data_IF_297377256626
#
_entry.id   IF_297377256626
#
_cell.length_a   1.000
_cell.length_b   1.000
_cell.length_c   1.000
_cell.angle_alpha   90.00
_cell.angle_beta   90.00
_cell.angle_gamma   90.00
#
_symmetry.space_group_name_H-M   'P 1'
#
loop_
_entity.id
_entity.type
_entity.pdbx_description
1 polymer ?
#
# COMPACT_ATOMS: atom_id res chain seq x y z
N UNK A 1 -38.33 -37.74 20.15
CA UNK A 1 -38.90 -37.93 19.47
C UNK A 1 -38.47 -39.50 19.09
N UNK A 2 -39.57 -40.49 18.52
CA UNK A 2 -39.09 -42.10 17.93
C UNK A 2 -38.28 -41.44 17.07
N UNK A 3 -37.73 -42.29 16.05
CA UNK A 3 -36.98 -42.37 14.93
C UNK A 3 -37.26 -42.28 13.83
N UNK A 4 -38.84 -43.09 13.61
CA UNK A 4 -39.97 -43.17 12.79
C UNK A 4 -40.95 -41.64 12.69
N UNK A 5 -41.04 -40.83 13.56
CA UNK A 5 -41.96 -39.35 13.63
C UNK A 5 -40.97 -38.58 12.83
N UNK A 6 -39.32 -38.47 13.36
CA UNK A 6 -38.20 -37.61 12.74
C UNK A 6 -38.57 -38.27 11.40
N UNK A 7 -38.40 -39.00 10.62
CA UNK A 7 -37.92 -39.59 9.61
C UNK A 7 -39.35 -38.84 8.64
N UNK A 8 -40.42 -38.78 9.03
CA UNK A 8 -41.95 -38.38 8.86
C UNK A 8 -42.58 -37.07 8.93
N UNK A 9 -41.14 -36.30 9.92
CA UNK A 9 -40.85 -34.52 9.99
C UNK A 9 -40.01 -34.18 8.49
N UNK A 10 -38.71 -35.04 8.91
CA UNK A 10 -38.27 -34.68 7.87
C UNK A 10 -38.42 -34.71 5.88
N UNK A 11 -39.19 -35.45 5.55
CA UNK A 11 -40.43 -35.84 4.51
C UNK A 11 -41.07 -34.55 4.34
N UNK A 12 -41.60 -33.68 5.33
CA UNK A 12 -42.15 -32.76 4.99
C UNK A 12 -41.72 -31.45 4.23
N UNK A 13 -40.47 -31.66 3.82
CA UNK A 13 -39.36 -30.24 3.87
C UNK A 13 -39.59 -30.15 2.43
N UNK A 14 -39.75 -28.95 2.06
CA UNK A 14 -40.02 -28.98 0.24
C UNK A 14 -38.40 -29.00 -0.37
N UNK A 15 -38.63 -28.94 -1.74
CA UNK A 15 -37.85 -29.61 -2.37
C UNK A 15 -37.07 -28.36 -3.00
N UNK A 16 -36.20 -27.97 -3.64
CA UNK A 16 -35.28 -26.74 -3.80
C UNK A 16 -36.44 -25.98 -4.89
N UNK A 17 -36.43 -26.79 -5.98
CA UNK A 17 -37.55 -26.50 -7.40
C UNK A 17 -39.59 -26.25 -6.38
N UNK A 18 -39.27 -26.59 -5.46
CA UNK A 18 -40.85 -26.18 -4.96
C UNK A 18 -41.47 -25.01 -4.25
N UNK A 19 -39.81 -24.61 -3.69
CA UNK A 19 -39.31 -23.04 -3.20
C UNK A 19 -39.50 -22.20 -4.12
N UNK A 20 -38.21 -22.71 -5.19
CA UNK A 20 -38.40 -21.40 -6.10
C UNK A 20 -39.32 -21.42 -6.86
N UNK A 21 -40.67 -21.94 -7.10
CA UNK A 21 -42.08 -21.82 -7.38
C UNK A 21 -43.04 -20.70 -7.01
N UNK A 22 -42.39 -20.28 -5.08
CA UNK A 22 -42.92 -19.53 -4.12
C UNK A 22 -43.08 -18.10 -5.26
N UNK A 23 -43.66 -17.17 -4.69
CA UNK A 23 -44.26 -16.02 -5.25
C UNK A 23 -42.67 -14.79 -5.15
N UNK A 24 -42.22 -15.46 -4.01
CA UNK A 24 -41.40 -14.49 -3.49
C UNK A 24 -40.17 -14.66 -4.07
N UNK A 25 -39.56 -16.38 -4.25
CA UNK A 25 -38.72 -16.71 -4.85
C UNK A 25 -38.36 -16.32 -6.57
N UNK A 26 -39.52 -16.48 -6.77
CA UNK A 26 -39.97 -16.23 -8.68
C UNK A 26 -39.86 -15.12 -9.10
N UNK A 27 -39.82 -14.16 -7.41
CA UNK A 27 -39.77 -12.14 -7.86
C UNK A 27 -38.22 -12.42 -7.83
N UNK A 28 -37.33 -12.57 -7.19
CA UNK A 28 -36.20 -12.70 -6.64
C UNK A 28 -35.14 -13.34 -8.33
N UNK A 29 -35.43 -14.15 -8.44
CA UNK A 29 -35.10 -15.21 -10.10
C UNK A 29 -35.09 -14.26 -11.31
N UNK A 30 -36.41 -13.04 -11.00
CA UNK A 30 -36.50 -12.06 -11.99
C UNK A 30 -35.17 -11.09 -11.79
N UNK A 31 -34.63 -10.66 -10.70
CA UNK A 31 -33.50 -9.56 -10.75
C UNK A 31 -32.07 -10.28 -9.72
N UNK A 32 -32.04 -11.02 -9.78
CA UNK A 32 -31.05 -12.05 -8.94
C UNK A 32 -30.58 -13.10 -9.98
N UNK A 33 -29.32 -13.68 -10.03
CA UNK A 33 -28.93 -14.75 -10.42
C UNK A 33 -29.53 -15.88 -10.15
N UNK A 34 -30.19 -16.91 -10.64
CA UNK A 34 -30.68 -18.02 -10.19
C UNK A 34 -30.08 -19.07 -9.43
N UNK A 35 -28.68 -19.17 -9.30
CA UNK A 35 -27.76 -19.98 -8.98
C UNK A 35 -27.79 -19.05 -7.07
N UNK A 36 -27.69 -17.59 -7.11
CA UNK A 36 -27.95 -17.01 -5.64
C UNK A 36 -29.19 -17.61 -5.13
N UNK A 37 -30.14 -17.31 -5.67
CA UNK A 37 -31.33 -17.90 -5.45
C UNK A 37 -31.66 -19.63 -5.13
N UNK A 38 -31.33 -20.62 -6.09
CA UNK A 38 -30.77 -22.15 -5.61
C UNK A 38 -29.83 -22.33 -4.28
N UNK A 39 -28.81 -21.53 -4.34
CA UNK A 39 -28.03 -21.68 -3.08
C UNK A 39 -28.68 -21.48 -1.91
N UNK A 40 -29.65 -19.97 -1.65
CA UNK A 40 -30.49 -19.37 -0.55
C UNK A 40 -31.74 -20.94 -0.55
N UNK A 41 -31.89 -21.03 -1.34
CA UNK A 41 -33.16 -22.00 -1.14
C UNK A 41 -32.85 -23.55 -0.57
N UNK A 42 -31.50 -23.91 -0.52
CA UNK A 42 -30.75 -24.96 -0.05
C UNK A 42 -30.19 -24.81 1.12
N UNK A 43 -29.60 -23.95 1.90
CA UNK A 43 -29.34 -23.18 3.06
C UNK A 43 -30.89 -22.79 3.81
N UNK A 44 -31.93 -22.20 3.36
CA UNK A 44 -32.72 -22.48 4.09
C UNK A 44 -33.38 -24.38 4.58
N UNK A 45 -33.28 -24.24 3.62
CA UNK A 45 -33.70 -26.07 3.80
C UNK A 45 -32.70 -26.88 4.63
N UNK A 46 -31.69 -26.71 4.44
CA UNK A 46 -30.88 -27.13 5.37
C UNK A 46 -30.44 -26.37 6.88
N UNK A 47 -31.05 -25.10 7.17
CA UNK A 47 -31.60 -24.64 8.90
C UNK A 47 -32.70 -25.48 9.19
N UNK A 48 -33.78 -25.30 8.20
CA UNK A 48 -35.21 -26.14 8.55
C UNK A 48 -34.59 -27.73 9.11
N UNK A 49 -33.69 -28.34 8.04
CA UNK A 49 -33.36 -29.61 8.40
C UNK A 49 -32.30 -29.87 9.75
N UNK A 50 -31.86 -28.89 9.99
CA UNK A 50 -30.94 -28.75 11.80
C UNK A 50 -32.33 -28.78 12.51
N UNK A 51 -33.23 -27.68 12.33
CA UNK A 51 -34.15 -27.28 13.30
C UNK A 51 -34.96 -28.39 13.79
N UNK A 52 -35.14 -29.45 12.69
CA UNK A 52 -36.13 -30.43 13.40
C UNK A 52 -34.86 -31.46 13.66
N UNK A 53 -33.31 -31.48 13.59
CA UNK A 53 -32.51 -32.59 14.30
C UNK A 53 -32.62 -32.01 15.75
N UNK A 54 -32.39 -30.83 16.04
CA UNK A 54 -32.67 -30.33 17.17
C UNK A 54 -33.87 -30.34 18.07
N UNK A 55 -34.44 -30.97 17.79
CA UNK A 55 -36.17 -31.30 18.28
C UNK A 55 -37.39 -30.23 18.13
N UNK A 56 -36.80 -29.20 17.40
CA UNK A 56 -37.94 -28.46 16.70
C UNK A 56 -39.00 -28.71 15.88
N UNK A 57 -40.02 -28.18 15.54
CA UNK A 57 -41.03 -28.29 14.58
C UNK A 57 -40.52 -27.73 13.27
N UNK A 58 -41.14 -28.85 12.07
CA UNK A 58 -41.17 -28.54 10.62
C UNK A 58 -41.57 -26.96 10.43
N UNK A 59 -40.62 -26.30 10.14
CA UNK A 59 -41.63 -24.48 9.48
C UNK A 59 -42.31 -24.84 8.11
N UNK A 60 -43.52 -24.38 8.05
CA UNK A 60 -44.05 -24.31 6.93
C UNK A 60 -43.47 -23.53 5.75
N UNK A 61 -43.53 -24.23 4.38
CA UNK A 61 -43.15 -24.17 3.31
C UNK A 61 -42.53 -22.55 3.25
N UNK A 62 -43.77 -21.60 3.39
CA UNK A 62 -43.84 -20.24 2.69
C UNK A 62 -42.63 -19.42 3.69
N UNK A 63 -42.77 -19.67 5.19
CA UNK A 63 -41.55 -19.62 6.27
C UNK A 63 -40.49 -20.02 5.71
N UNK A 64 -39.88 -21.18 5.13
CA UNK A 64 -38.78 -22.00 4.69
C UNK A 64 -38.27 -20.45 3.57
N UNK A 65 -39.64 -19.85 2.64
CA UNK A 65 -39.44 -19.62 1.27
C UNK A 65 -38.88 -17.77 1.64
N UNK A 66 -39.32 -17.86 2.44
CA UNK A 66 -38.90 -16.29 3.34
C UNK A 66 -37.71 -16.10 3.96
N UNK A 67 -36.81 -17.21 4.68
CA UNK A 67 -36.15 -17.53 5.05
C UNK A 67 -34.93 -17.63 4.05
N UNK A 68 -35.36 -18.29 2.69
CA UNK A 68 -34.08 -18.50 1.13
C UNK A 68 -34.34 -17.05 0.98
N UNK A 69 -35.59 -16.19 0.64
CA UNK A 69 -35.35 -15.04 0.33
C UNK A 69 -34.87 -13.89 1.11
N UNK A 70 -34.86 -13.72 2.17
CA UNK A 70 -33.54 -12.90 2.95
C UNK A 70 -31.99 -13.01 2.86
N UNK A 71 -31.55 -14.84 2.98
CA UNK A 71 -30.65 -15.20 2.11
C UNK A 71 -30.45 -14.83 1.01
N UNK A 72 -31.01 -15.23 0.42
CA UNK A 72 -30.43 -14.53 -1.29
C UNK A 72 -30.35 -12.66 -1.53
N UNK A 73 -31.11 -12.09 -1.02
CA UNK A 73 -31.36 -10.44 -0.60
C UNK A 73 -29.99 -10.28 0.56
N UNK A 74 -29.51 -10.98 1.30
CA UNK A 74 -28.75 -10.56 1.67
C UNK A 74 -27.13 -10.78 1.09
N UNK A 75 -27.06 -12.03 0.54
CA UNK A 75 -26.05 -12.72 -0.33
C UNK A 75 -25.60 -11.59 -1.51
N UNK A 76 -26.59 -11.09 -1.96
CA UNK A 76 -26.70 -10.22 -2.98
C UNK A 76 -26.45 -8.50 -2.40
N UNK A 77 -26.46 -8.31 -1.42
CA UNK A 77 -25.85 -7.07 -1.32
C UNK A 77 -24.42 -6.70 -1.20
N UNK A 78 -24.10 -5.79 -1.76
CA UNK A 78 -22.46 -5.64 -1.86
C UNK A 78 -22.07 -5.21 -0.65
N UNK A 79 -21.20 -6.07 0.02
CA UNK A 79 -20.17 -6.33 1.27
C UNK A 79 -19.56 -4.91 1.28
N UNK A 80 -19.13 -4.51 0.17
CA UNK A 80 -18.35 -3.01 0.56
C UNK A 80 -19.27 -1.46 0.82
N UNK A 81 -19.38 -0.71 1.38
CA UNK A 81 -20.60 0.26 1.77
C UNK A 81 -20.55 1.43 2.64
N UNK A 82 -20.68 2.18 2.36
CA UNK A 82 -21.07 3.94 2.74
C UNK A 82 -20.63 3.46 4.35
N UNK A 83 -20.09 3.70 5.01
CA UNK A 83 -20.34 3.74 6.82
C UNK A 83 -19.65 5.71 7.20
N UNK A 84 -20.64 6.14 8.43
CA UNK A 84 -20.17 7.34 9.15
C UNK A 84 -19.34 7.22 10.34
N UNK A 85 -17.80 7.62 9.97
CA UNK A 85 -17.07 7.25 10.85
C UNK A 85 -17.60 8.69 12.13
N UNK A 86 -17.56 7.75 12.81
CA UNK A 86 -17.72 8.32 14.25
C UNK A 86 -16.55 7.67 15.09
N UNK A 87 -15.10 7.27 14.64
CA UNK A 87 -13.96 7.01 15.45
C UNK A 87 -13.27 8.19 16.11
N UNK A 88 -13.44 9.08 15.74
CA UNK A 88 -12.42 10.23 15.69
C UNK A 88 -11.23 10.18 15.47
N UNK A 89 -10.76 9.25 14.72
CA UNK A 89 -10.02 8.90 13.77
C UNK A 89 -9.87 9.44 12.33
N UNK A 90 -9.55 10.93 11.48
CA UNK A 90 -10.11 11.28 9.96
C UNK A 90 -9.83 10.26 9.25
N UNK A 91 -8.26 9.78 9.07
CA UNK A 91 -7.08 8.69 8.72
C UNK A 91 -7.85 7.16 9.17
N UNK A 92 -8.87 6.79 8.91
CA UNK A 92 -8.96 5.20 10.03
C UNK A 92 -8.81 4.10 8.93
N UNK A 93 -7.52 3.35 9.35
CA UNK A 93 -7.06 2.41 8.53
C UNK A 93 -8.18 1.16 8.01
N UNK A 94 -8.93 1.26 8.94
CA UNK A 94 -10.36 -0.08 8.41
C UNK A 94 -11.44 0.43 8.15
N UNK A 95 -11.86 1.89 7.61
CA UNK A 95 -12.65 2.66 7.10
C UNK A 95 -12.48 3.35 5.61
N UNK A 96 -11.09 2.70 5.21
CA UNK A 96 -10.87 3.18 3.75
C UNK A 96 -9.62 4.54 3.45
N UNK A 97 -9.56 4.58 4.63
CA UNK A 97 -8.51 6.12 5.23
C UNK A 97 -8.93 7.29 4.25
N UNK A 98 -8.14 8.23 3.55
CA UNK A 98 -8.60 9.61 3.13
C UNK A 98 -9.83 9.30 2.15
N UNK A 99 -10.76 10.25 2.29
CA UNK A 99 -12.06 10.05 0.69
C UNK A 99 -11.60 10.99 0.16
N UNK A 100 -12.10 10.62 -1.08
CA UNK A 100 -11.61 11.33 -2.41
C UNK A 100 -12.34 12.95 -2.36
N UNK A 101 -12.24 13.66 -3.38
CA UNK A 101 -12.68 15.13 -3.31
C UNK A 101 -13.48 14.58 -4.48
N UNK A 102 -14.61 15.05 -4.73
CA UNK A 102 -15.73 15.09 -5.38
C UNK A 102 -15.44 14.88 -7.15
N UNK A 103 -14.54 16.01 -7.02
CA UNK A 103 -13.30 16.30 -8.41
C UNK A 103 -12.72 14.84 -9.21
N UNK A 104 -12.06 14.15 -7.95
CA UNK A 104 -11.42 12.92 -8.43
C UNK A 104 -12.66 11.79 -8.45
N UNK A 105 -13.49 11.71 -7.69
CA UNK A 105 -14.54 10.52 -7.87
C UNK A 105 -15.26 10.82 -9.50
N UNK A 106 -15.46 11.90 -9.38
CA UNK A 106 -15.94 12.15 -10.71
C UNK A 106 -14.95 12.20 -12.01
N UNK A 107 -13.53 11.86 -11.84
CA UNK A 107 -12.82 11.77 -12.15
C UNK A 107 -12.47 10.41 -13.06
N UNK A 108 -12.70 9.44 -12.32
CA UNK A 108 -12.75 8.05 -11.82
C UNK A 108 -13.86 7.29 -12.84
N UNK A 109 -15.08 8.41 -12.39
CA UNK A 109 -16.22 7.78 -13.14
C UNK A 109 -16.07 7.84 -14.83
N UNK A 110 -15.70 9.08 -14.70
CA UNK A 110 -15.76 9.26 -16.77
C UNK A 110 -14.60 8.22 -17.44
N UNK A 111 -13.33 8.05 -16.71
CA UNK A 111 -12.53 7.52 -17.64
C UNK A 111 -12.92 5.69 -17.07
N UNK A 112 -14.05 5.28 -16.18
CA UNK A 112 -14.39 3.84 -16.10
C UNK A 112 -15.30 3.58 -16.99
N UNK A 113 -16.46 4.64 -17.37
CA UNK A 113 -17.11 4.69 -18.23
C UNK A 113 -17.07 4.07 -20.11
N UNK A 114 -15.45 4.35 -20.06
CA UNK A 114 -15.23 4.08 -21.45
C UNK A 114 -13.66 3.95 -21.81
N UNK A 115 -13.68 3.57 -23.08
CA UNK A 115 -11.97 3.63 -23.28
C UNK A 115 -10.83 5.21 -23.24
N UNK A 116 -10.18 4.81 -22.18
CA UNK A 116 -8.94 5.87 -21.65
C UNK A 116 -7.50 6.01 -22.42
N UNK A 117 -7.21 7.11 -22.56
CA UNK A 117 -5.66 7.15 -23.21
C UNK A 117 -4.81 6.63 -22.30
N UNK A 118 -5.04 5.71 -20.79
CA UNK A 118 -3.80 5.10 -20.07
C UNK A 118 -2.22 4.84 -20.60
N UNK A 119 -2.12 4.29 -21.77
CA UNK A 119 -0.79 3.68 -22.52
C UNK A 119 -1.18 4.61 -23.88
N UNK A 120 -1.66 5.67 -24.08
CA UNK A 120 -1.85 6.15 -25.51
C UNK A 120 -1.42 7.96 -25.34
N UNK A 121 -0.60 8.42 -26.11
CA UNK A 121 0.17 9.48 -26.96
C UNK A 121 -0.95 9.52 -27.88
N UNK A 122 -1.80 10.68 -27.69
CA UNK A 122 -2.93 11.49 -28.74
C UNK A 122 -1.96 12.27 -29.55
N UNK A 123 -0.60 13.09 -29.03
CA UNK A 123 -0.40 13.76 -30.00
C UNK A 123 0.54 13.29 -30.86
N UNK A 124 1.42 12.45 -30.47
CA UNK A 124 2.38 11.42 -31.39
C UNK A 124 1.57 10.31 -31.90
N UNK A 125 0.26 9.94 -31.31
CA UNK A 125 -0.21 8.94 -32.15
C UNK A 125 0.65 7.51 -31.43
N UNK A 126 1.18 7.63 -30.38
CA UNK A 126 1.72 6.35 -30.45
C UNK A 126 1.86 5.97 -28.83
N UNK A 127 2.47 4.85 -28.79
CA UNK A 127 2.29 4.36 -27.00
C UNK A 127 2.73 5.44 -26.16
N UNK A 128 2.58 5.50 -24.87
CA UNK A 128 2.68 6.64 -24.31
C UNK A 128 2.92 5.98 -22.82
N UNK A 129 3.30 7.03 -21.72
CA UNK A 129 3.39 6.20 -20.76
C UNK A 129 2.31 6.35 -19.41
N UNK A 130 2.10 5.65 -18.76
CA UNK A 130 1.32 5.63 -17.80
C UNK A 130 1.49 7.09 -16.63
N UNK A 131 3.26 6.70 -16.19
CA UNK A 131 3.07 7.47 -15.43
C UNK A 131 3.18 8.86 -15.94
N UNK A 132 3.31 9.30 -16.95
CA UNK A 132 3.23 10.59 -17.18
C UNK A 132 2.34 11.35 -16.85
N UNK A 133 0.78 10.35 -16.94
CA UNK A 133 -0.23 11.45 -16.18
C UNK A 133 -0.50 12.01 -14.85
N UNK A 134 0.71 11.59 -13.62
CA UNK A 134 0.37 12.29 -12.46
C UNK A 134 1.91 12.24 -12.27
N UNK A 135 2.71 12.18 -12.66
CA UNK A 135 4.24 12.80 -12.83
C UNK A 135 4.51 14.56 -12.72
N UNK A 136 4.07 14.95 -13.96
CA UNK A 136 4.08 16.44 -13.82
C UNK A 136 3.42 17.28 -12.95
N UNK A 137 2.34 16.75 -12.29
CA UNK A 137 1.64 17.57 -11.25
C UNK A 137 2.56 17.19 -9.99
N UNK A 138 2.96 15.91 -9.82
CA UNK A 138 3.44 15.16 -8.36
C UNK A 138 5.02 16.19 -8.28
N UNK A 139 5.77 15.98 -9.42
CA UNK A 139 6.56 17.21 -9.35
C UNK A 139 6.62 18.44 -8.94
N UNK A 140 5.37 19.33 -9.67
CA UNK A 140 4.84 20.82 -9.14
C UNK A 140 4.49 20.83 -7.40
N UNK A 141 3.91 19.61 -7.15
CA UNK A 141 3.47 20.21 -5.59
C UNK A 141 4.54 19.55 -5.05
N UNK A 142 5.78 18.68 -4.96
CA UNK A 142 6.48 18.31 -4.07
C UNK A 142 8.16 19.14 -4.20
N UNK A 143 8.27 19.75 -5.45
CA UNK A 143 9.82 20.51 -5.98
C UNK A 143 10.41 19.40 -6.31
N UNK A 144 10.24 17.99 -6.67
CA UNK A 144 11.05 17.14 -6.85
C UNK A 144 11.40 16.78 -8.53
N UNK A 145 12.20 16.50 -8.87
CA UNK A 145 13.15 16.44 -10.05
C UNK A 145 12.18 15.80 -10.98
N UNK A 146 12.11 14.23 -10.71
CA UNK A 146 10.93 13.21 -10.98
C UNK A 146 10.59 12.55 -10.23
N UNK A 147 8.77 11.94 -10.57
CA UNK A 147 8.10 11.14 -9.89
C UNK A 147 7.85 9.70 -10.52
N UNK A 148 7.28 9.00 -9.76
CA UNK A 148 6.58 7.84 -10.09
C UNK A 148 5.57 6.88 -8.60
N UNK A 149 4.38 6.21 -9.75
CA UNK A 149 3.58 6.36 -8.45
C UNK A 149 3.42 4.84 -8.81
N UNK A 150 3.22 3.58 -8.02
CA UNK A 150 2.88 2.26 -7.87
C UNK A 150 1.90 2.64 -6.71
N UNK A 151 1.82 0.96 -6.75
CA UNK A 151 0.48 0.95 -6.11
C UNK A 151 -0.09 0.80 -4.79
N UNK A 152 1.12 0.93 -3.65
CA UNK A 152 1.08 1.45 -2.35
C UNK A 152 2.33 2.22 -1.87
N UNK A 153 2.71 2.18 -1.02
CA UNK A 153 3.34 2.56 -0.59
C UNK A 153 4.46 1.44 0.40
N UNK A 154 3.88 0.40 0.81
CA UNK A 154 4.80 -0.68 0.87
C UNK A 154 5.72 -1.30 -0.57
N UNK A 155 4.68 -1.43 -1.32
CA UNK A 155 5.47 -1.57 -2.79
C UNK A 155 6.46 -0.49 -3.71
N UNK A 156 5.96 0.63 -2.77
CA UNK A 156 7.04 1.86 -3.33
C UNK A 156 8.98 1.51 -2.73
N UNK A 157 9.07 0.94 -1.08
CA UNK A 157 9.79 0.95 0.14
C UNK A 157 10.19 -0.36 -0.66
N UNK A 158 9.50 -1.47 -1.19
CA UNK A 158 10.30 -2.62 -2.04
C UNK A 158 10.84 -2.38 -2.94
N UNK A 159 10.79 -1.52 -3.75
CA UNK A 159 11.31 -1.59 -5.10
C UNK A 159 12.05 -0.43 -4.77
N UNK A 160 12.35 0.29 -4.04
CA UNK A 160 13.52 1.88 -3.86
C UNK A 160 14.64 0.53 -3.46
N UNK A 161 14.70 -0.36 -2.34
CA UNK A 161 14.76 -1.34 -1.85
C UNK A 161 15.78 -1.97 -3.05
N UNK A 162 15.15 -2.89 -3.46
CA UNK A 162 15.16 -3.97 -4.30
C UNK A 162 16.28 -3.46 -5.10
N UNK A 163 16.36 -1.87 -6.24
CA UNK A 163 16.78 -1.51 -7.24
C UNK A 163 18.24 -1.09 -6.02
N UNK A 164 18.14 -0.10 -5.12
CA UNK A 164 19.64 0.59 -4.67
C UNK A 164 20.31 -0.24 -3.70
N UNK A 165 19.78 -1.33 -2.79
CA UNK A 165 20.18 -2.08 -1.74
C UNK A 165 20.10 -3.57 -1.99
N UNK A 166 19.86 -4.14 -2.80
CA UNK A 166 19.67 -5.55 -3.24
C UNK A 166 21.14 -5.91 -2.76
N UNK A 167 21.30 -6.82 -2.57
CA UNK A 167 22.66 -7.85 -2.00
C UNK A 167 23.55 -6.59 -1.10
N UNK A 168 23.48 -5.49 -0.76
CA UNK A 168 24.12 -4.49 -0.26
C UNK A 168 23.45 -4.24 1.07
N UNK A 169 24.50 -3.00 2.00
CA UNK A 169 23.84 -2.68 3.04
C UNK A 169 22.46 -1.50 3.30
N UNK A 170 21.77 -1.69 3.78
CA UNK A 170 21.12 -0.47 3.97
C UNK A 170 20.99 0.18 5.85
N UNK A 171 21.49 0.53 6.15
CA UNK A 171 21.44 1.02 7.26
C UNK A 171 20.25 1.78 8.05
N UNK A 172 19.72 1.51 9.25
CA UNK A 172 18.42 1.97 9.79
C UNK A 172 18.82 1.83 11.12
N UNK A 173 17.68 3.33 11.44
CA UNK A 173 17.99 3.45 13.46
C UNK A 173 16.81 2.33 13.70
N UNK A 174 17.35 1.69 14.75
CA UNK A 174 16.41 0.89 16.03
C UNK A 174 15.24 1.63 16.35
N UNK A 175 15.26 2.43 16.22
CA UNK A 175 13.99 3.18 16.74
C UNK A 175 13.07 3.56 15.80
N UNK A 176 13.77 3.30 14.58
CA UNK A 176 12.79 3.26 13.27
C UNK A 176 12.28 2.32 12.84
N UNK A 177 12.62 0.86 13.02
CA UNK A 177 11.86 -0.34 12.88
C UNK A 177 10.46 -0.06 13.47
N UNK A 178 9.73 0.34 13.09
CA UNK A 178 7.67 0.45 12.80
C UNK A 178 7.58 -0.74 12.07
N UNK A 179 6.22 -1.09 13.23
CA UNK A 179 4.85 -2.26 12.40
C UNK A 179 3.58 -1.27 12.26
N UNK A 180 3.56 -1.29 11.21
CA UNK A 180 1.84 -0.54 10.47
C UNK A 180 1.25 -1.15 9.94
N UNK A 181 -0.24 -0.36 10.37
CA UNK A 181 -1.56 -0.84 9.30
C UNK A 181 -1.74 -2.56 9.07
N UNK A 182 -1.18 -3.37 10.17
CA UNK A 182 -1.49 -4.84 10.82
C UNK A 182 -1.12 -5.49 10.81
N UNK A 183 0.00 -5.14 9.72
CA UNK A 183 1.89 -6.17 10.08
C UNK A 183 2.57 -6.13 8.74
N UNK A 184 2.97 -4.46 8.21
CA UNK A 184 3.59 -4.25 7.59
C UNK A 184 4.74 -3.49 8.71
N UNK A 185 5.93 -4.46 8.49
CA UNK A 185 6.98 -4.25 9.30
C UNK A 185 8.42 -3.75 8.38
N UNK A 186 9.18 -2.99 8.83
CA UNK A 186 10.36 -2.40 7.84
C UNK A 186 10.99 -3.42 7.80
N UNK A 187 11.71 -4.59 8.78
CA UNK A 187 12.78 -6.02 8.71
C UNK A 187 12.07 -6.51 7.91
N UNK A 188 10.88 -6.89 7.96
CA UNK A 188 10.34 -8.13 6.65
C UNK A 188 10.63 -7.36 5.17
N UNK A 189 10.00 -6.03 4.90
CA UNK A 189 10.28 -5.61 3.52
C UNK A 189 11.59 -5.62 3.33
N UNK A 190 12.88 -5.15 3.86
CA UNK A 190 14.31 -5.02 4.10
C UNK A 190 14.77 -6.38 3.70
N UNK A 191 14.17 -7.31 4.03
CA UNK A 191 14.76 -9.17 3.88
C UNK A 191 13.96 -9.27 2.59
N UNK A 192 12.79 -9.10 2.23
CA UNK A 192 12.12 -9.48 0.75
C UNK A 192 12.81 -8.68 -0.30
N UNK A 193 13.39 -7.60 -0.01
CA UNK A 193 13.99 -6.71 -1.53
C UNK A 193 15.14 -7.49 -1.48
N UNK A 194 15.80 -8.35 -0.62
CA UNK A 194 17.40 -8.90 -0.56
C UNK A 194 18.50 -7.69 -0.31
N UNK A 195 18.00 -6.76 0.42
CA UNK A 195 18.84 -5.75 0.98
C UNK A 195 19.64 -6.24 2.57
N UNK A 196 20.63 -6.20 2.83
CA UNK A 196 21.17 -6.25 4.31
C UNK A 196 20.39 -5.25 5.25
N UNK A 197 19.74 -5.72 6.48
CA UNK A 197 19.59 -4.59 7.29
C UNK A 197 20.15 -4.28 8.29
N UNK A 198 21.08 -3.24 8.22
CA UNK A 198 22.35 -2.80 9.42
C UNK A 198 21.69 -2.02 10.62
N UNK A 199 20.77 -2.26 11.47
CA UNK A 199 20.93 -1.76 12.59
C UNK A 199 21.18 -0.90 13.55
N UNK A 200 21.00 0.77 13.75
CA UNK A 200 21.97 1.18 14.85
C UNK A 200 21.44 2.16 15.36
N UNK A 201 22.14 2.40 16.78
CA UNK A 201 21.55 3.28 17.98
C UNK A 201 20.50 1.92 18.48
N UNK A 202 19.91 2.93 19.59
CA UNK A 202 19.24 2.08 20.70
C UNK A 202 17.51 2.47 20.27
N UNK A 203 16.83 1.79 20.95
CA UNK A 203 15.18 1.78 20.60
C UNK A 203 14.61 3.18 20.69
N UNK A 204 15.34 4.26 21.70
CA UNK A 204 14.97 5.89 22.16
C UNK A 204 15.95 6.37 21.52
N UNK A 205 17.20 6.27 21.12
CA UNK A 205 18.33 6.89 20.89
C UNK A 205 19.17 6.84 19.87
N UNK A 206 19.21 7.44 18.88
CA UNK A 206 20.59 7.28 18.15
C UNK A 206 20.94 8.49 17.68
N UNK A 207 22.52 8.27 17.36
CA UNK A 207 23.04 9.50 17.16
C UNK A 207 23.86 9.65 15.64
N UNK A 208 24.79 10.57 15.58
CA UNK A 208 25.04 10.67 13.86
C UNK A 208 26.61 9.79 14.01
N UNK A 209 26.93 9.64 14.94
CA UNK A 209 28.03 8.72 14.80
C UNK A 209 27.74 7.01 14.55
N UNK A 210 26.45 6.81 15.65
CA UNK A 210 26.02 5.18 15.10
C UNK A 210 25.69 5.33 13.69
N UNK A 211 25.37 5.90 12.44
CA UNK A 211 25.49 5.71 11.21
C UNK A 211 26.39 5.56 10.93
N UNK A 212 27.62 7.01 11.10
CA UNK A 212 28.83 7.25 10.63
C UNK A 212 29.81 6.24 10.69
N UNK A 213 29.97 4.97 11.95
CA UNK A 213 30.51 4.29 12.18
C UNK A 213 30.02 2.77 11.39
N UNK A 214 28.70 2.97 10.89
CA UNK A 214 27.83 1.64 10.72
C UNK A 214 28.60 1.48 9.31
N UNK A 215 29.10 2.50 8.57
CA UNK A 215 29.14 2.65 6.82
C UNK A 215 30.61 1.87 6.68
N UNK A 216 30.03 0.96 5.30
CA UNK A 216 31.14 0.50 4.86
C UNK A 216 31.40 0.11 3.36
N UNK A 217 32.30 -0.50 2.74
CA UNK A 217 32.28 -0.37 1.38
C UNK A 217 31.05 -1.74 0.81
N UNK A 218 30.33 -1.84 1.66
CA UNK A 218 29.27 -2.67 1.12
C UNK A 218 27.89 -2.16 1.41
N UNK A 219 27.80 -0.42 1.81
CA UNK A 219 26.63 0.31 2.42
C UNK A 219 26.48 1.23 1.12
N UNK A 220 24.61 0.83 0.70
CA UNK A 220 24.30 1.33 -0.25
C UNK A 220 23.07 2.27 -0.23
N UNK A 221 22.61 2.34 1.31
CA UNK A 221 21.60 3.40 1.60
C UNK A 221 21.42 3.46 3.00
N UNK A 222 20.95 4.85 3.51
CA UNK A 222 20.57 5.24 4.81
C UNK A 222 19.41 5.48 4.46
N UNK A 223 18.45 4.64 5.49
CA UNK A 223 17.30 4.84 5.62
C UNK A 223 16.64 5.36 6.73
N UNK A 224 15.76 6.26 6.45
CA UNK A 224 14.81 7.10 7.32
C UNK A 224 13.23 6.38 7.03
N UNK A 225 13.06 6.26 8.34
CA UNK A 225 11.44 6.19 8.12
C UNK A 225 10.95 6.92 9.34
N UNK A 226 10.06 7.21 9.24
CA UNK A 226 9.02 8.69 9.72
C UNK A 226 8.15 7.98 10.60
N UNK A 227 7.77 8.00 12.01
CA UNK A 227 7.00 7.52 12.70
C UNK A 227 5.27 8.43 12.88
N UNK A 228 4.79 8.09 11.55
CA UNK A 228 3.77 8.70 11.16
C UNK A 228 2.19 8.21 12.29
N UNK A 229 2.61 7.61 13.08
CA UNK A 229 1.50 6.91 13.53
C UNK A 229 1.63 6.58 15.09
N UNK A 230 2.43 7.18 15.51
CA UNK A 230 3.27 7.31 17.13
C UNK A 230 4.05 8.28 17.43
N UNK A 231 4.16 8.42 18.49
CA UNK A 231 5.30 9.38 18.61
C UNK A 231 6.05 9.25 20.07
N UNK A 232 7.35 8.83 20.25
CA UNK A 232 8.16 8.56 21.43
C UNK A 232 8.42 9.31 21.79
N UNK A 233 8.03 9.85 23.54
CA UNK A 233 8.51 10.84 24.32
C UNK A 233 9.48 10.97 25.14
N UNK A 234 9.85 11.81 25.81
CA UNK A 234 11.15 11.78 26.98
C UNK A 234 12.29 11.66 26.61
N UNK A 235 13.45 10.64 26.72
CA UNK A 235 14.72 10.74 26.88
C UNK A 235 15.05 9.83 25.11
N UNK A 236 14.47 10.66 23.90
CA UNK A 236 14.61 10.46 22.73
C UNK A 236 15.12 11.49 22.10
N UNK A 237 16.22 10.58 20.93
CA UNK A 237 16.70 12.03 19.94
C UNK A 237 17.02 10.82 18.79
N UNK A 238 16.78 11.58 17.60
CA UNK A 238 17.04 10.95 16.34
C UNK A 238 17.40 11.59 15.39
N UNK A 239 18.03 11.13 13.88
CA UNK A 239 19.02 11.99 13.16
C UNK A 239 18.95 12.29 12.39
N UNK A 240 18.40 13.93 11.99
CA UNK A 240 17.59 14.52 11.11
C UNK A 240 18.04 13.90 9.56
N UNK A 241 17.55 14.24 8.80
CA UNK A 241 17.85 14.12 7.32
C UNK A 241 18.97 15.03 6.85
N UNK A 242 19.10 15.91 7.40
CA UNK A 242 20.34 17.15 7.42
C UNK A 242 22.09 16.32 7.54
N UNK A 243 21.51 15.96 8.94
CA UNK A 243 23.01 14.94 9.35
C UNK A 243 23.13 13.93 8.23
N UNK A 244 21.96 13.13 8.30
CA UNK A 244 22.11 11.99 7.49
C UNK A 244 23.00 12.42 5.75
N UNK A 245 22.05 13.61 5.22
CA UNK A 245 23.14 13.54 4.03
C UNK A 245 24.39 14.38 4.18
N UNK A 246 25.05 15.20 5.58
CA UNK A 246 26.28 15.20 5.19
C UNK A 246 27.03 14.08 5.24
N UNK A 247 26.47 13.05 6.00
CA UNK A 247 27.56 11.85 6.47
C UNK A 247 27.41 11.13 4.95
N UNK A 248 26.23 10.97 4.08
CA UNK A 248 26.44 10.85 2.72
C UNK A 248 27.73 11.20 1.98
N UNK A 249 27.19 12.66 1.86
CA UNK A 249 28.13 13.51 1.15
C UNK A 249 29.68 13.57 1.20
N UNK A 250 30.07 13.06 2.99
CA UNK A 250 31.68 12.97 3.26
C UNK A 250 31.78 11.40 2.40
N UNK A 251 31.26 10.65 2.94
CA UNK A 251 31.02 9.44 2.13
C UNK A 251 31.57 9.18 1.07
N UNK A 252 30.37 9.80 -0.07
CA UNK A 252 30.53 9.84 -1.52
C UNK A 252 31.71 10.56 -2.07
N UNK A 253 32.64 11.74 -1.54
CA UNK A 253 33.67 12.03 -1.56
C UNK A 253 34.65 11.21 -1.54
N UNK A 254 34.99 10.43 -0.66
CA UNK A 254 35.78 9.10 0.02
C UNK A 254 35.74 8.49 -1.50
N UNK A 255 34.05 7.61 -1.78
CA UNK A 255 34.53 6.65 -2.59
C UNK A 255 35.21 7.78 -4.19
N UNK A 256 34.15 8.69 -4.28
CA UNK A 256 34.91 9.37 -5.55
C UNK A 256 36.44 9.33 -5.67
N UNK A 257 37.09 9.63 -4.63
CA UNK A 257 38.62 9.95 -4.67
C UNK A 257 39.46 8.46 -4.96
N UNK A 258 38.44 7.40 -3.98
CA UNK A 258 38.83 6.05 -4.16
C UNK A 258 38.54 5.79 -5.63
N UNK A 259 38.29 5.81 -6.41
CA UNK A 259 37.18 5.31 -7.61
C UNK A 259 38.33 6.09 -8.70
N UNK A 260 38.67 7.00 -8.86
CA UNK A 260 39.65 7.98 -9.56
C UNK A 260 41.11 7.60 -9.48
N UNK A 261 41.40 7.19 -7.83
CA UNK A 261 42.53 6.70 -7.61
C UNK A 261 42.88 5.22 -8.27
N UNK A 262 42.17 4.28 -8.13
CA UNK A 262 41.95 2.87 -8.79
C UNK A 262 42.12 3.37 -10.25
N UNK A 263 41.11 3.98 -10.85
CA UNK A 263 41.18 4.42 -12.32
C UNK A 263 42.50 4.49 -13.00
N UNK A 264 43.42 5.30 -12.50
CA UNK A 264 44.66 6.11 -12.46
C UNK A 264 45.83 5.23 -12.49
N UNK A 265 45.07 4.27 -11.57
CA UNK A 265 46.24 3.09 -11.53
C UNK A 265 46.27 1.60 -12.57
N UNK A 266 45.00 1.20 -12.45
CA UNK A 266 44.38 0.34 -13.50
C UNK A 266 44.26 0.41 -15.05
N UNK A 267 44.26 1.71 -15.13
CA UNK A 267 44.21 1.73 -16.79
C UNK A 267 42.55 1.89 -17.33
N UNK A 268 42.15 2.19 -18.34
CA UNK A 268 40.90 2.12 -18.90
C UNK A 268 39.99 0.36 -18.80
N UNK A 269 40.68 -0.73 -18.72
CA UNK A 269 40.60 -2.21 -18.60
C UNK A 269 40.03 -2.44 -17.06
N UNK A 270 40.09 -1.96 -16.22
CA UNK A 270 40.48 -2.62 -15.10
C UNK A 270 39.62 -2.48 -13.87
N UNK A 271 38.16 -2.24 -14.13
CA UNK A 271 36.97 -2.16 -13.03
C UNK A 271 36.28 -3.43 -13.30
N UNK A 272 36.67 -4.18 -12.34
CA UNK A 272 35.88 -5.53 -12.07
C UNK A 272 34.24 -5.61 -11.95
N UNK A 273 33.41 -5.95 -12.74
CA UNK A 273 32.25 -5.70 -11.95
C UNK A 273 31.72 -6.56 -11.10
N UNK A 274 31.56 -6.19 -10.36
CA UNK A 274 31.01 -6.64 -8.37
C UNK A 274 31.26 -5.36 -7.45
N UNK A 275 31.63 -4.26 -8.03
CA UNK A 275 32.26 -2.85 -6.68
C UNK A 275 31.12 -2.09 -6.25
N UNK A 276 31.11 -1.71 -5.01
CA UNK A 276 30.56 -1.23 -4.08
C UNK A 276 29.48 -0.45 -4.84
N UNK A 277 28.31 0.08 -4.33
CA UNK A 277 26.94 1.11 -5.00
C UNK A 277 27.64 2.12 -5.24
N UNK A 278 27.37 2.98 -6.63
CA UNK A 278 27.92 4.33 -7.21
C UNK A 278 28.07 4.87 -5.95
N UNK A 279 26.95 5.30 -5.34
CA UNK A 279 26.85 6.88 -4.28
C UNK A 279 25.97 6.23 -3.19
N UNK A 280 26.41 6.32 -1.96
CA UNK A 280 25.52 6.06 -0.60
C UNK A 280 24.56 6.93 -1.20
N UNK A 281 23.42 6.24 -0.77
CA UNK A 281 21.87 7.06 -0.78
C UNK A 281 20.94 7.78 0.33
N UNK A 282 20.24 8.66 0.59
CA UNK A 282 19.45 8.62 1.55
C UNK A 282 18.41 8.46 1.07
N UNK A 283 17.88 8.00 1.41
CA UNK A 283 16.49 7.41 1.37
C UNK A 283 15.23 7.73 2.61
N UNK A 284 14.44 8.29 2.61
CA UNK A 284 12.94 8.51 3.45
C UNK A 284 11.25 8.04 2.65
N UNK A 285 11.31 6.79 4.04
CA UNK A 285 9.90 5.88 3.94
C UNK A 285 8.93 7.39 4.82
N UNK A 286 8.67 8.22 4.34
CA UNK A 286 7.55 9.57 4.75
C UNK A 286 6.57 8.68 5.29
N UNK A 287 6.03 7.87 4.92
CA UNK A 287 4.84 7.10 4.81
C UNK A 287 3.30 8.16 4.82
N UNK A 288 3.23 10.09 5.16
CA UNK A 288 2.19 10.11 5.64
C UNK A 288 1.35 10.95 4.47
N UNK A 289 2.78 11.28 3.83
CA UNK A 289 2.02 12.18 2.39
C UNK A 289 1.93 13.72 2.65
N UNK A 290 2.25 14.29 3.95
CA UNK A 290 1.96 15.44 4.02
C UNK A 290 2.53 16.91 2.92
N UNK A 291 1.98 17.50 2.08
CA UNK A 291 2.40 18.45 1.44
C UNK A 291 2.58 19.83 1.72
N UNK A 292 1.33 19.94 3.03
CA UNK A 292 0.89 21.24 3.91
C UNK A 292 1.79 21.04 5.66
N UNK A 293 1.97 22.08 5.61
CA UNK A 293 2.21 22.51 7.26
C UNK A 293 1.02 22.32 8.08
N UNK A 294 0.92 21.23 8.88
CA UNK A 294 -0.60 20.86 9.73
C UNK A 294 -0.29 22.24 11.22
N UNK A 295 0.23 23.23 11.27
CA UNK A 295 0.84 23.60 12.04
C UNK A 295 -0.34 24.07 13.07
N UNK A 296 -1.76 24.76 12.30
CA UNK A 296 -3.00 24.84 12.93
C UNK A 296 -3.77 23.67 14.07
N UNK A 297 -3.27 22.53 13.76
CA UNK A 297 -3.55 21.49 14.85
C UNK A 297 -2.35 21.62 15.65
N UNK A 298 -1.98 22.60 16.15
CA UNK A 298 -0.68 22.68 17.37
C UNK A 298 0.20 22.27 17.44
N UNK A 299 1.43 22.22 18.34
CA UNK A 299 3.19 21.86 18.46
C UNK A 299 3.04 20.70 17.45
N UNK A 300 2.42 19.69 16.50
CA UNK A 300 2.89 18.66 16.00
C UNK A 300 3.11 19.02 14.67
N UNK A 301 4.44 18.96 14.71
CA UNK A 301 4.52 19.41 13.05
C UNK A 301 5.05 18.41 12.04
N UNK A 302 3.80 18.12 11.73
CA UNK A 302 4.46 16.84 10.66
C UNK A 302 5.49 17.22 9.75
N UNK A 303 6.50 16.84 9.23
CA UNK A 303 7.35 17.01 7.85
C UNK A 303 6.71 17.34 6.85
N UNK A 304 6.66 18.03 5.74
CA UNK A 304 6.33 17.86 4.30
C UNK A 304 7.46 17.40 3.65
N UNK A 305 6.87 16.68 2.39
CA UNK A 305 7.62 15.87 1.28
C UNK A 305 8.57 17.26 0.83
N UNK A 306 8.32 18.33 0.35
CA UNK A 306 9.46 19.57 0.46
C UNK A 306 10.16 19.84 1.05
N UNK A 307 9.69 19.58 2.31
CA UNK A 307 11.09 19.84 3.48
C UNK A 307 11.73 18.82 3.32
N UNK A 308 11.45 17.71 3.70
CA UNK A 308 12.38 16.62 3.13
C UNK A 308 13.38 16.56 2.14
N UNK A 309 13.01 17.01 1.08
CA UNK A 309 13.85 17.27 -0.54
C UNK A 309 14.64 18.02 -0.08
N UNK A 310 14.47 19.61 0.61
CA UNK A 310 15.03 20.84 0.60
C UNK A 310 16.13 20.02 2.02
N UNK A 311 15.97 18.83 2.68
CA UNK A 311 16.68 18.59 3.68
C UNK A 311 18.05 17.19 3.34
N UNK A 312 17.77 17.21 1.69
CA UNK A 312 18.96 16.13 1.31
C UNK A 312 18.41 14.81 1.15
N UNK A 313 16.97 14.16 0.89
CA UNK A 313 16.74 13.12 0.48
C UNK A 313 16.92 13.11 -1.05
N UNK A 314 17.58 11.88 -1.01
CA UNK A 314 18.01 11.45 -2.80
C UNK A 314 16.47 11.33 -3.53
N UNK A 315 15.85 10.03 -2.55
CA UNK A 315 14.55 9.45 -2.75
C UNK A 315 13.23 9.79 -1.31
N UNK A 316 12.25 9.91 -1.48
CA UNK A 316 11.33 9.93 -0.53
C UNK A 316 10.09 8.89 -1.13
N UNK A 317 9.70 8.44 -0.17
CA UNK A 317 8.13 7.30 -0.43
C UNK A 317 7.04 7.56 0.39
N UNK A 318 5.88 8.23 0.11
CA UNK A 318 4.87 7.97 0.80
C UNK A 318 3.41 7.38 0.45
N UNK A 319 2.39 7.28 1.11
CA UNK A 319 1.47 7.18 0.90
C UNK A 319 0.37 8.18 -0.18
N UNK A 320 -0.86 7.39 -1.15
CA UNK A 320 -1.54 8.29 -1.99
C UNK A 320 -2.78 8.42 -0.64
N UNK A 321 -3.33 7.97 -0.38
CA UNK A 321 -4.10 7.84 0.66
C UNK A 321 -4.96 8.14 2.05
N UNK A 322 -2.99 8.87 2.51
CA UNK A 322 -3.61 9.44 3.78
C UNK A 322 -3.41 10.90 3.89
N UNK A 323 -2.28 11.35 4.21
CA UNK A 323 -2.29 13.21 4.14
C UNK A 323 -2.53 13.70 3.00
N UNK A 324 -2.02 12.94 1.62
CA UNK A 324 -2.45 13.75 0.37
C UNK A 324 -3.70 13.36 0.00
N UNK A 325 -4.34 13.17 0.42
CA UNK A 325 -5.80 12.90 0.33
C UNK A 325 -6.21 12.50 -1.15
N UNK A 326 -5.43 11.46 -1.70
CA UNK A 326 -5.94 10.61 -2.95
C UNK A 326 -5.92 9.48 -2.88
N UNK A 327 -6.27 8.42 -3.87
CA UNK A 327 -6.58 6.59 -3.97
C UNK A 327 -5.29 6.48 -3.33
N UNK A 328 -5.87 5.22 -2.79
CA UNK A 328 -4.20 4.24 -2.82
C UNK A 328 -2.94 4.27 -3.67
N UNK A 329 -1.70 4.93 -3.08
CA UNK A 329 -0.89 4.22 -3.91
C UNK A 329 0.37 4.93 -3.37
N UNK A 330 1.70 3.94 -3.85
CA UNK A 330 2.53 4.62 -3.23
C UNK A 330 3.39 5.58 -3.94
N UNK A 331 3.76 6.73 -3.68
CA UNK A 331 4.65 7.98 -4.70
C UNK A 331 5.83 7.96 -4.12
N UNK A 332 6.53 7.75 -4.77
CA UNK A 332 8.13 8.12 -4.98
C UNK A 332 8.36 9.04 -5.84
N UNK A 333 9.59 10.16 -5.09
CA UNK A 333 9.54 11.42 -5.48
C UNK A 333 11.07 11.41 -5.39
N UNK A 334 11.66 12.27 -6.14
CA UNK A 334 13.21 12.56 -6.21
C UNK A 334 14.26 12.70 -6.90
N UNK A 335 15.34 12.35 -6.76
CA UNK A 335 16.60 12.93 -8.51
C UNK A 335 16.05 12.10 -9.55
N UNK A 336 15.96 12.77 -10.44
CA UNK A 336 15.55 11.80 -11.75
C UNK A 336 16.30 10.63 -12.37
N UNK A 337 17.67 10.87 -12.43
CA UNK A 337 18.24 9.45 -12.64
C UNK A 337 17.74 8.25 -11.86
N UNK A 338 17.44 8.52 -10.01
CA UNK A 338 17.11 7.04 -9.87
C UNK A 338 15.97 6.82 -9.87
N UNK A 339 14.67 8.39 -10.28
CA UNK A 339 12.95 8.08 -10.75
C UNK A 339 13.29 6.98 -11.71
N UNK A 340 14.17 7.34 -12.68
CA UNK A 340 14.09 6.91 -14.29
C UNK A 340 15.33 5.10 -13.92
N UNK A 341 15.59 4.73 -12.96
CA UNK A 341 16.18 3.77 -12.40
C UNK A 341 15.21 2.84 -12.30
N UNK A 342 14.21 3.04 -11.70
CA UNK A 342 13.20 2.49 -10.81
C UNK A 342 11.79 2.41 -11.84
N UNK A 343 12.03 3.82 -12.47
CA UNK A 343 10.94 3.25 -13.79
C UNK A 343 11.61 2.38 -14.63
N UNK A 344 12.49 2.20 -15.23
CA UNK A 344 12.84 0.36 -16.12
C UNK A 344 13.17 -0.82 -15.20
N UNK A 345 13.33 -0.74 -14.02
CA UNK A 345 13.45 -2.36 -13.26
C UNK A 345 11.73 -3.12 -13.52
N UNK A 346 11.73 -4.07 -13.65
CA UNK A 346 10.65 -4.91 -14.31
C UNK A 346 9.85 -5.11 -13.00
N UNK A 347 10.00 -4.61 -11.35
CA UNK A 347 9.03 -5.13 -10.84
C UNK A 347 8.42 -3.94 -10.47
N UNK A 348 8.78 -2.53 -11.38
CA UNK A 348 7.91 -1.27 -11.45
C UNK A 348 6.51 -1.58 -12.13
N UNK A 349 7.15 -2.87 -13.36
CA UNK A 349 5.68 -3.08 -13.90
C UNK A 349 4.69 -4.07 -13.22
N UNK A 350 5.53 -4.80 -12.56
CA UNK A 350 4.37 -5.54 -11.61
C UNK A 350 3.80 -4.84 -10.25
N UNK A 351 4.23 -3.87 -9.78
CA UNK A 351 3.57 -3.05 -9.05
C UNK A 351 2.30 -1.33 -9.50
N UNK A 352 2.46 -1.70 -10.94
CA UNK A 352 2.12 -0.12 -11.40
C UNK A 352 0.52 -0.23 -11.39
N UNK A 353 0.11 1.19 -11.11
CA UNK A 353 -0.96 1.68 -11.08
C UNK A 353 -2.03 0.98 -12.21
N UNK A 354 -3.66 1.06 -12.10
CA UNK A 354 -4.43 0.60 -13.01
C UNK A 354 -5.05 2.02 -13.42
N UNK A 355 -6.10 2.20 -13.60
CA UNK A 355 -6.45 3.01 -14.89
C UNK A 355 -7.71 4.10 -13.73
N UNK A 356 -7.82 3.34 -12.68
CA UNK A 356 -8.88 4.18 -11.44
C UNK A 356 -8.21 4.70 -10.60
N UNK A 357 -6.70 4.61 -10.45
CA UNK A 357 -6.06 5.45 -9.34
C UNK A 357 -5.55 6.55 -10.01
#
# INVERSE_FOLDING_TARGET
MTASSLQDTLRTLPQVEELLQTECLAQLEAVLPRAVVVEAARAAISDARNRIFDGGSASPKDEIALSAASIALQTAKPSLRRVINAAGVVIHTNLGRSVLPHSAVKAVEDVAHGYSTLEYDTQSMARGSRHAHCEQLLRLITGAEAALAVNNNAAAVLLVLTEFAKGHEAIVSRGELVEIGGSFRIPDIMELSGARMVEVGTTNKTHVSDYANAINQNTGLLLKVHPSNYRMAGFTEAVPLKELRKIADAENRMRSQERETQLNAAGPRGLANGACPDDLLVYEDQGSGALLRLDCFGDYAEPTVGESLRNGCDLISFSGDKLLGGPQAGIIVGRKDLVERLKANPLARALRLDKMT
#
